data_IF_720819322414
#
_entry.id   IF_720819322414
#
_cell.length_a   1.000
_cell.length_b   1.000
_cell.length_c   1.000
_cell.angle_alpha   90.00
_cell.angle_beta   90.00
_cell.angle_gamma   90.00
#
_symmetry.space_group_name_H-M   'P 1'
#
loop_
_entity.id
_entity.type
_entity.pdbx_description
1 polymer ?
#
# COMPACT_ATOMS: atom_id res chain seq x y z
N UNK A 1 17.57 39.14 60.99
CA UNK A 1 18.76 39.75 60.23
C UNK A 1 19.04 38.89 58.98
N UNK A 2 19.11 39.17 57.90
CA UNK A 2 18.87 39.37 56.58
C UNK A 2 20.43 39.70 55.94
N UNK A 3 21.00 38.52 56.28
CA UNK A 3 22.99 38.66 55.99
C UNK A 3 23.07 39.21 54.39
N UNK A 4 23.50 40.77 54.21
CA UNK A 4 23.58 40.93 53.15
C UNK A 4 25.44 40.69 53.06
N UNK A 5 25.69 39.99 52.88
CA UNK A 5 27.29 39.43 52.56
C UNK A 5 27.48 40.40 50.93
N UNK A 6 27.93 41.20 50.58
CA UNK A 6 28.19 41.06 49.19
C UNK A 6 29.31 39.93 48.66
N UNK A 7 28.70 39.38 47.81
CA UNK A 7 29.18 37.66 47.24
C UNK A 7 29.06 36.61 48.04
N UNK A 8 27.51 36.38 48.37
CA UNK A 8 27.37 35.40 49.40
C UNK A 8 27.35 33.92 48.39
N UNK A 9 27.64 34.17 47.24
CA UNK A 9 27.60 32.54 46.52
C UNK A 9 29.30 32.86 45.71
N UNK A 10 29.12 31.26 45.38
CA UNK A 10 30.78 30.77 45.41
C UNK A 10 30.74 30.41 43.55
N UNK A 11 31.73 30.99 42.90
CA UNK A 11 31.85 30.53 41.40
C UNK A 11 31.49 29.06 40.95
N UNK A 12 31.21 28.23 41.78
CA UNK A 12 30.80 26.88 41.55
C UNK A 12 29.31 27.00 41.78
N UNK A 13 28.45 27.41 42.51
CA UNK A 13 27.21 27.52 42.75
C UNK A 13 26.77 28.46 41.09
N UNK A 14 27.69 29.63 41.17
CA UNK A 14 27.47 30.26 39.49
C UNK A 14 27.53 29.33 38.67
N UNK A 15 28.25 28.58 38.13
CA UNK A 15 28.71 27.41 37.33
C UNK A 15 27.31 26.57 37.30
N UNK A 16 26.80 26.03 38.21
CA UNK A 16 25.97 24.82 38.61
C UNK A 16 24.42 25.60 37.84
N UNK A 17 24.08 26.80 38.63
CA UNK A 17 23.31 27.33 37.64
C UNK A 17 23.44 27.68 36.59
N UNK A 18 24.14 27.61 35.26
CA UNK A 18 24.30 28.49 34.13
C UNK A 18 24.43 26.92 33.43
N UNK A 19 24.67 25.73 34.15
CA UNK A 19 24.64 24.20 33.54
C UNK A 19 23.50 24.27 33.39
N UNK A 20 22.52 24.08 34.41
CA UNK A 20 21.07 23.78 34.71
C UNK A 20 20.32 24.87 33.70
N UNK A 21 21.06 25.89 33.51
CA UNK A 21 20.07 26.98 32.69
C UNK A 21 19.59 26.53 31.32
N UNK A 22 21.83 26.38 30.66
CA UNK A 22 21.85 25.82 29.34
C UNK A 22 21.44 24.41 29.33
N UNK A 23 21.02 23.13 30.16
CA UNK A 23 20.45 22.20 30.08
C UNK A 23 18.58 22.01 29.81
N UNK A 24 18.11 23.43 30.61
CA UNK A 24 16.90 23.57 30.74
C UNK A 24 16.61 24.01 29.65
N UNK A 25 17.32 24.81 28.52
CA UNK A 25 17.00 25.30 27.51
C UNK A 25 16.88 24.29 26.70
N UNK A 26 17.89 23.31 26.76
CA UNK A 26 17.75 22.16 25.51
C UNK A 26 16.90 21.27 25.57
N UNK A 27 16.17 21.19 26.44
CA UNK A 27 15.14 20.59 27.06
C UNK A 27 14.11 20.75 26.58
N UNK A 28 14.09 22.28 26.83
CA UNK A 28 12.50 23.14 26.21
C UNK A 28 12.37 22.55 24.36
N UNK A 29 14.01 22.98 24.31
CA UNK A 29 14.04 22.58 22.52
C UNK A 29 13.43 21.79 21.69
N UNK A 30 14.28 20.56 23.01
CA UNK A 30 14.06 18.80 22.16
C UNK A 30 12.63 18.59 22.67
N UNK A 31 11.96 19.42 23.27
CA UNK A 31 10.31 18.98 23.84
C UNK A 31 9.51 19.55 22.79
N UNK A 32 9.84 20.71 22.52
CA UNK A 32 9.16 21.18 21.00
C UNK A 32 9.05 20.46 19.44
N UNK A 33 10.81 20.17 19.37
CA UNK A 33 11.03 19.33 18.62
C UNK A 33 9.97 17.84 18.65
N UNK A 34 10.42 17.29 19.46
CA UNK A 34 9.61 15.89 19.84
C UNK A 34 7.82 16.53 19.07
N UNK A 35 6.86 17.58 19.54
CA UNK A 35 6.03 17.75 19.41
C UNK A 35 5.31 18.16 18.27
N UNK A 36 6.77 18.62 17.25
CA UNK A 36 6.77 18.83 15.83
C UNK A 36 6.28 17.71 14.83
N UNK A 37 8.05 16.33 15.94
CA UNK A 37 8.07 15.13 15.08
C UNK A 37 6.74 14.43 15.15
N UNK A 38 5.79 14.18 16.57
CA UNK A 38 4.42 13.86 15.94
C UNK A 38 3.40 13.98 15.61
N UNK A 39 3.51 15.62 15.48
CA UNK A 39 2.29 16.07 14.28
C UNK A 39 2.87 15.81 12.40
N UNK A 40 3.93 15.78 12.39
CA UNK A 40 4.65 15.48 10.94
C UNK A 40 4.30 13.99 10.73
N UNK A 41 4.83 12.85 11.80
CA UNK A 41 4.41 11.54 11.62
C UNK A 41 2.80 11.50 11.42
N UNK A 42 2.06 12.05 12.14
CA UNK A 42 0.55 11.54 12.34
C UNK A 42 -0.09 12.25 10.65
N UNK A 43 0.44 13.27 10.69
CA UNK A 43 0.00 13.77 9.10
C UNK A 43 0.60 12.67 8.04
N UNK A 44 1.53 11.96 7.75
CA UNK A 44 2.35 11.17 7.16
C UNK A 44 1.32 10.27 7.06
N UNK A 45 1.55 9.55 8.24
CA UNK A 45 0.56 8.17 8.51
C UNK A 45 -0.61 8.54 8.04
N UNK A 46 -1.44 9.79 8.03
CA UNK A 46 -2.67 9.56 7.63
C UNK A 46 -2.66 9.65 6.09
N UNK A 47 -1.84 10.27 5.86
CA UNK A 47 -1.32 10.30 4.10
C UNK A 47 -1.37 8.99 3.70
N UNK A 48 -0.47 8.56 4.28
CA UNK A 48 -0.23 6.80 3.77
C UNK A 48 -1.39 5.97 3.88
N UNK A 49 -2.51 6.27 4.86
CA UNK A 49 -3.53 5.63 5.01
C UNK A 49 -4.47 5.56 4.22
N UNK A 50 -4.59 7.24 3.46
CA UNK A 50 -5.29 7.68 2.66
C UNK A 50 -5.09 7.11 1.26
N UNK A 51 -3.63 7.19 0.89
CA UNK A 51 -3.04 6.82 -0.65
C UNK A 51 -3.32 4.70 -0.67
N UNK A 52 -3.29 4.55 0.88
CA UNK A 52 -3.62 2.81 0.94
C UNK A 52 -4.75 2.58 0.35
N UNK A 53 -5.71 3.55 0.64
CA UNK A 53 -7.20 3.09 0.01
C UNK A 53 -7.73 3.09 -0.94
N UNK A 54 -6.90 4.08 -1.52
CA UNK A 54 -7.33 4.82 -3.23
C UNK A 54 -6.83 3.49 -4.09
N UNK A 55 -5.52 3.07 -3.51
CA UNK A 55 -4.86 1.90 -4.27
C UNK A 55 -5.41 0.79 -4.48
N UNK A 56 -6.06 0.38 -2.78
CA UNK A 56 -6.97 -0.88 -2.47
C UNK A 56 -8.56 -1.09 -3.82
N UNK A 57 -9.23 0.43 -3.76
CA UNK A 57 -9.90 0.42 -4.52
C UNK A 57 -9.36 0.29 -5.90
N UNK A 58 -8.65 0.83 -6.24
CA UNK A 58 -8.04 0.23 -7.96
C UNK A 58 -8.01 -0.68 -7.68
N UNK A 59 -7.16 -1.73 -7.09
CA UNK A 59 -6.62 -3.08 -7.19
C UNK A 59 -8.36 -4.07 -7.61
N UNK A 60 -9.00 -3.80 -6.75
CA UNK A 60 -10.32 -4.23 -6.51
C UNK A 60 -11.25 -4.04 -7.95
N UNK A 61 -10.81 -2.82 -8.38
CA UNK A 61 -11.69 -2.52 -9.75
C UNK A 61 -11.20 -3.09 -10.70
N UNK A 62 -9.88 -2.63 -10.80
CA UNK A 62 -8.97 -4.09 -11.62
C UNK A 62 -9.27 -5.46 -12.07
N UNK A 63 -8.88 -6.01 -10.61
CA UNK A 63 -9.44 -7.44 -10.17
C UNK A 63 -10.84 -7.85 -10.69
N UNK A 64 -11.58 -7.34 -10.53
CA UNK A 64 -13.12 -7.18 -10.69
C UNK A 64 -13.28 -7.21 -12.59
N UNK A 65 -12.78 -6.43 -13.13
CA UNK A 65 -12.69 -6.13 -14.60
C UNK A 65 -11.83 -7.05 -14.75
N UNK A 66 -10.87 -7.80 -15.02
CA UNK A 66 -10.31 -8.89 -15.11
C UNK A 66 -11.22 -10.16 -15.06
N UNK A 67 -11.48 -10.53 -13.84
CA UNK A 67 -12.49 -11.46 -13.52
C UNK A 67 -13.57 -11.38 -14.62
N UNK A 68 -14.54 -10.24 -15.21
CA UNK A 68 -15.13 -10.08 -16.10
C UNK A 68 -14.82 -10.11 -16.93
N UNK A 69 -13.95 -9.90 -17.77
CA UNK A 69 -13.38 -10.58 -18.89
C UNK A 69 -12.56 -12.08 -18.89
N UNK A 70 -12.54 -12.64 -17.94
CA UNK A 70 -12.24 -14.26 -17.83
C UNK A 70 -13.85 -14.56 -18.37
N UNK A 71 -15.18 -14.15 -17.86
CA UNK A 71 -16.74 -14.84 -18.47
C UNK A 71 -16.57 -14.71 -19.31
N UNK A 72 -16.58 -13.52 -20.13
CA UNK A 72 -16.07 -13.08 -21.23
C UNK A 72 -15.64 -13.81 -22.35
N UNK A 73 -14.07 -14.53 -21.72
CA UNK A 73 -13.09 -15.14 -22.62
C UNK A 73 -14.03 -16.90 -22.48
N UNK A 74 -14.60 -17.20 -21.28
CA UNK A 74 -15.32 -18.72 -21.05
C UNK A 74 -16.32 -18.71 -21.86
N UNK A 75 -17.13 -17.81 -22.12
CA UNK A 75 -18.57 -17.86 -23.03
C UNK A 75 -18.05 -17.71 -24.25
N UNK A 76 -16.71 -16.93 -24.44
CA UNK A 76 -16.44 -17.69 -26.42
C UNK A 76 -16.01 -18.99 -26.71
N UNK A 77 -15.44 -19.49 -25.25
CA UNK A 77 -14.95 -20.92 -25.70
C UNK A 77 -15.78 -22.22 -25.05
N UNK A 78 -17.02 -21.80 -24.56
CA UNK A 78 -17.98 -22.76 -23.82
C UNK A 78 -18.25 -23.89 -25.59
N UNK A 79 -18.24 -23.42 -26.37
CA UNK A 79 -18.67 -24.04 -27.69
C UNK A 79 -18.00 -25.82 -27.71
N UNK A 80 -17.65 -26.39 -26.78
CA UNK A 80 -16.25 -27.29 -26.68
C UNK A 80 -17.49 -28.89 -27.32
N UNK A 81 -19.05 -28.47 -26.92
CA UNK A 81 -20.14 -29.35 -27.85
C UNK A 81 -19.45 -29.68 -28.93
N UNK A 82 -19.69 -28.56 -29.57
CA UNK A 82 -19.30 -28.72 -31.37
C UNK A 82 -17.54 -29.65 -31.37
N UNK A 83 -16.87 -29.55 -30.42
CA UNK A 83 -15.83 -30.00 -30.52
C UNK A 83 -15.75 -31.30 -30.15
N UNK A 84 -16.10 -31.27 -29.31
CA UNK A 84 -16.36 -32.63 -28.60
C UNK A 84 -17.21 -33.61 -29.52
N UNK A 85 -18.76 -32.95 -30.13
CA UNK A 85 -19.04 -34.48 -31.41
C UNK A 85 -18.23 -34.37 -32.53
N UNK A 86 -17.35 -33.07 -32.72
CA UNK A 86 -16.89 -33.41 -33.93
C UNK A 86 -15.52 -34.19 -34.02
N UNK A 87 -14.82 -34.11 -32.74
CA UNK A 87 -13.49 -35.22 -32.41
C UNK A 87 -14.02 -36.24 -31.34
N UNK A 88 -14.14 -37.07 -31.80
CA UNK A 88 -14.84 -38.16 -30.71
C UNK A 88 -13.89 -38.38 -29.51
N UNK A 89 -12.07 -38.76 -30.18
CA UNK A 89 -11.10 -38.97 -29.15
C UNK A 89 -10.18 -37.80 -29.48
N UNK A 90 -10.86 -37.12 -28.71
CA UNK A 90 -10.12 -35.34 -27.93
C UNK A 90 -10.36 -34.94 -26.88
N UNK A 91 -9.38 -33.94 -26.69
CA UNK A 91 -9.50 -33.44 -25.33
C UNK A 91 -9.12 -31.85 -25.69
N UNK A 92 -9.04 -30.74 -24.49
CA UNK A 92 -8.85 -29.53 -24.99
C UNK A 92 -7.94 -29.37 -23.57
N UNK A 93 -6.62 -29.00 -23.53
CA UNK A 93 -5.85 -28.92 -22.20
C UNK A 93 -5.77 -26.78 -22.10
N UNK A 94 -6.53 -26.80 -21.63
CA UNK A 94 -6.25 -25.21 -21.07
C UNK A 94 -6.30 -24.30 -19.80
N UNK A 95 -4.78 -24.46 -19.88
CA UNK A 95 -3.82 -24.01 -18.51
C UNK A 95 -3.42 -22.58 -18.35
N UNK A 96 -4.48 -21.67 -18.16
CA UNK A 96 -3.67 -20.06 -18.07
C UNK A 96 -2.90 -19.74 -17.22
N UNK A 97 -2.25 -19.00 -17.39
CA UNK A 97 -1.18 -18.65 -16.11
C UNK A 97 -1.55 -17.51 -15.36
N UNK A 98 -2.39 -17.00 -15.70
CA UNK A 98 -3.13 -15.45 -14.98
C UNK A 98 -4.71 -16.13 -14.74
N UNK A 99 -5.44 -14.98 -13.86
CA UNK A 99 -6.95 -15.59 -14.28
C UNK A 99 -7.81 -15.28 -15.55
N UNK A 100 -7.53 -14.59 -16.57
CA UNK A 100 -7.34 -14.74 -18.04
C UNK A 100 -6.10 -15.02 -18.37
N UNK A 101 -6.55 -16.21 -19.78
CA UNK A 101 -5.09 -16.28 -20.83
C UNK A 101 -5.20 -15.17 -22.24
N UNK A 102 -3.70 -15.10 -22.14
CA UNK A 102 -3.95 -14.25 -23.77
C UNK A 102 -4.28 -15.82 -25.07
N UNK A 103 -4.50 -16.90 -24.70
CA UNK A 103 -5.10 -18.02 -25.44
C UNK A 103 -5.94 -18.42 -25.77
N UNK A 104 -6.54 -18.70 -27.06
CA UNK A 104 -7.64 -19.01 -27.14
C UNK A 104 -8.00 -20.09 -28.59
N UNK A 105 -9.39 -21.19 -28.19
CA UNK A 105 -9.54 -22.11 -28.93
C UNK A 105 -11.02 -21.81 -29.72
N UNK A 106 -10.94 -22.00 -31.23
CA UNK A 106 -12.37 -22.09 -31.50
C UNK A 106 -12.24 -23.00 -33.00
N UNK A 107 -13.56 -23.37 -33.00
CA UNK A 107 -14.18 -24.63 -34.34
C UNK A 107 -15.27 -24.42 -34.62
N UNK A 108 -15.37 -24.35 -36.15
CA UNK A 108 -16.57 -24.49 -36.69
C UNK A 108 -16.81 -25.62 -37.95
N UNK A 109 -17.56 -25.78 -38.05
CA UNK A 109 -18.26 -27.27 -39.23
C UNK A 109 -18.29 -26.02 -40.63
N UNK A 110 -17.03 -26.36 -41.09
CA UNK A 110 -17.72 -25.75 -42.67
C UNK A 110 -18.18 -27.05 -43.59
N UNK A 111 -19.15 -26.80 -43.82
CA UNK A 111 -19.78 -27.07 -45.43
C UNK A 111 -19.64 -26.89 -46.57
N UNK A 112 -18.92 -28.30 -47.04
CA UNK A 112 -18.97 -28.04 -49.03
C UNK A 112 -19.98 -27.62 -49.31
N UNK A 113 -19.84 -26.72 -50.12
CA UNK A 113 -20.98 -26.63 -51.53
C UNK A 113 -20.90 -27.45 -52.17
N UNK A 114 -21.88 -28.16 -52.88
CA UNK A 114 -21.87 -29.38 -53.65
C UNK A 114 -21.37 -28.87 -55.52
#
# INVERSE_FOLDING_TARGET
>A
MQSFSKNAYSEYQHNVLRNIANSVAVAIDNAALYENLEEKVKARTDEVFSQKAIIEAKNKDITDSIQYAKKIQLALMSETQLFNETFKESFVLFRPKDIVSGDFYWATKRSRPL
#
